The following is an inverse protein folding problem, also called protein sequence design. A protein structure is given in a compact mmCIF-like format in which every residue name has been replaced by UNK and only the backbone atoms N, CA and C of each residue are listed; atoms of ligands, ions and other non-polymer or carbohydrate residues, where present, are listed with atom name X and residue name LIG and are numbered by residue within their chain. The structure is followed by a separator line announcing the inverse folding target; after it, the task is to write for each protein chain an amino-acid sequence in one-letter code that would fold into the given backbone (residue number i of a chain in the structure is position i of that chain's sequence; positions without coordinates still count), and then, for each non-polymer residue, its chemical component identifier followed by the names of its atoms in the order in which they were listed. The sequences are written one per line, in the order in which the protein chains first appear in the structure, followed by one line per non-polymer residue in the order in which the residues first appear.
data_IF_347124309773
#
_entry.id   IF_347124309773
#
_cell.length_a   1.000
_cell.length_b   1.000
_cell.length_c   1.000
_cell.angle_alpha   90.00
_cell.angle_beta   90.00
_cell.angle_gamma   90.00
#
_symmetry.space_group_name_H-M   'P 1'
#
loop_
_entity.id
_entity.type
_entity.pdbx_description
1 polymer ?
#
# COMPACT_ATOMS: atom_id res chain seq x y z
N UNK A 1 -14.45 7.57 -1.49
CA UNK A 1 -12.89 6.90 -2.76
C UNK A 1 -13.43 5.92 -3.25
N UNK A 2 -13.07 5.94 -4.54
CA UNK A 2 -14.06 5.00 -5.49
C UNK A 2 -13.00 4.04 -5.04
N UNK A 3 -13.73 2.69 -5.60
CA UNK A 3 -12.79 1.54 -5.57
C UNK A 3 -12.18 1.31 -6.85
N UNK A 4 -12.07 1.89 -7.71
CA UNK A 4 -11.09 2.53 -9.11
C UNK A 4 -9.95 2.67 -8.35
N UNK A 5 -10.17 3.76 -7.77
CA UNK A 5 -8.68 4.48 -7.27
C UNK A 5 -7.66 3.65 -6.28
N UNK A 6 -8.38 2.08 -5.67
CA UNK A 6 -7.54 0.94 -5.24
C UNK A 6 -7.43 -0.05 -6.43
N UNK A 7 -7.91 0.17 -7.39
CA UNK A 7 -7.65 -1.10 -8.23
C UNK A 7 -6.18 -0.89 -9.29
N UNK A 8 -5.57 0.15 -9.56
CA UNK A 8 -4.83 0.71 -9.59
C UNK A 8 -3.39 0.27 -8.71
N UNK A 9 -3.81 0.57 -7.45
CA UNK A 9 -2.47 0.25 -6.41
C UNK A 9 -2.85 -1.29 -6.37
N UNK A 10 -3.56 -1.87 -6.78
CA UNK A 10 -3.37 -3.63 -6.70
C UNK A 10 -2.83 -3.95 -8.04
N UNK A 11 -3.24 -3.24 -8.87
CA UNK A 11 -2.02 -3.07 -10.25
C UNK A 11 -0.37 -3.50 -10.45
N UNK A 12 -0.32 -2.22 -9.53
CA UNK A 12 1.35 -1.91 -9.01
C UNK A 12 1.46 -2.71 -8.04
N UNK A 13 1.18 -3.35 -7.34
CA UNK A 13 2.01 -4.02 -6.64
C UNK A 13 1.79 -5.42 -7.41
N UNK A 14 1.13 -6.02 -7.99
CA UNK A 14 1.14 -7.51 -8.99
C UNK A 14 2.18 -6.92 -10.30
N UNK A 15 2.24 -5.69 -10.73
CA UNK A 15 3.12 -5.10 -11.74
C UNK A 15 5.28 -5.17 -10.75
N UNK A 16 5.24 -4.73 -9.62
CA UNK A 16 6.18 -5.24 -8.60
C UNK A 16 6.75 -6.18 -8.19
N UNK A 17 5.59 -7.56 -8.37
CA UNK A 17 6.14 -8.90 -8.04
C UNK A 17 6.62 -9.55 -9.42
N UNK A 18 5.70 -9.02 -10.52
CA UNK A 18 6.39 -9.45 -12.22
C UNK A 18 7.70 -8.99 -12.02
N UNK A 19 8.07 -7.81 -11.86
CA UNK A 19 9.53 -7.08 -12.34
C UNK A 19 10.48 -7.63 -11.46
N UNK A 20 10.15 -7.97 -10.09
CA UNK A 20 11.21 -8.41 -9.22
C UNK A 20 11.33 -10.34 -9.64
N UNK A 21 10.23 -10.79 -9.74
CA UNK A 21 10.46 -12.32 -10.23
C UNK A 21 11.56 -12.42 -12.09
N UNK A 22 11.49 -11.41 -12.47
CA UNK A 22 11.47 -11.19 -13.37
C UNK A 22 13.39 -10.84 -13.58
N UNK A 23 14.11 -10.55 -11.98
CA UNK A 23 15.21 -10.12 -11.82
C UNK A 23 15.58 -8.66 -11.88
N UNK A 24 14.45 -7.94 -12.07
CA UNK A 24 15.29 -6.29 -12.25
C UNK A 24 15.54 -6.00 -10.79
N UNK A 25 16.10 -4.95 -10.73
CA UNK A 25 16.97 -4.61 -9.58
C UNK A 25 15.65 -3.20 -8.84
N UNK A 26 15.86 -3.45 -7.89
CA UNK A 26 14.45 -2.71 -6.92
C UNK A 26 14.70 -1.11 -7.10
N UNK A 27 15.82 -0.63 -7.75
CA UNK A 27 16.21 0.58 -7.80
C UNK A 27 15.29 1.21 -9.20
N UNK A 28 15.59 0.16 -10.35
CA UNK A 28 14.46 0.49 -11.44
C UNK A 28 13.32 0.44 -11.09
N UNK A 29 12.17 -0.59 -10.17
CA UNK A 29 11.13 -0.45 -9.99
C UNK A 29 10.71 0.43 -9.31
N UNK A 30 11.50 0.89 -8.31
CA UNK A 30 11.30 2.12 -7.21
C UNK A 30 10.86 3.50 -8.53
N UNK A 31 12.33 3.50 -9.40
CA UNK A 31 12.09 4.55 -10.57
C UNK A 31 10.46 4.53 -11.59
N UNK A 32 10.34 3.05 -12.04
CA UNK A 32 9.06 2.86 -13.04
C UNK A 32 7.69 3.61 -12.04
N UNK A 33 7.97 3.00 -10.63
CA UNK A 33 6.86 3.40 -10.16
C UNK A 33 6.56 5.27 -9.57
N UNK A 34 7.65 5.75 -9.42
CA UNK A 34 7.85 7.07 -9.71
C UNK A 34 7.61 7.69 -11.08
N UNK A 35 7.54 7.30 -11.97
CA UNK A 35 7.44 7.77 -13.62
C UNK A 35 5.82 7.66 -13.33
N UNK A 36 4.99 6.52 -12.66
CA UNK A 36 3.77 6.35 -12.63
C UNK A 36 3.04 7.25 -11.85
N UNK A 37 3.88 8.25 -11.26
CA UNK A 37 3.24 9.16 -9.84
C UNK A 37 3.23 8.86 -8.56
N UNK A 38 3.55 7.36 -8.32
CA UNK A 38 3.89 7.41 -6.42
C UNK A 38 5.62 7.41 -6.36
N UNK A 39 5.77 8.43 -5.94
CA UNK A 39 7.20 8.41 -5.51
C UNK A 39 7.79 7.21 -4.87
N UNK A 40 8.43 6.23 -4.78
CA UNK A 40 9.15 4.92 -4.07
C UNK A 40 10.36 5.23 -4.35
N UNK A 41 11.19 4.59 -3.19
CA UNK A 41 12.86 4.28 -3.02
C UNK A 41 12.73 2.53 -3.02
N UNK A 42 13.94 2.71 -3.26
CA UNK A 42 14.13 0.91 -3.22
C UNK A 42 14.07 0.07 -2.27
N UNK A 43 14.13 0.71 -0.94
CA UNK A 43 13.71 -0.64 0.49
C UNK A 43 11.98 -0.21 0.29
N UNK A 44 11.21 0.59 -0.05
CA UNK A 44 9.65 0.85 -0.19
C UNK A 44 9.34 -0.44 -1.06
N UNK A 45 9.87 -0.65 -2.38
CA UNK A 45 10.11 -2.13 -3.32
C UNK A 45 10.15 -3.24 -2.35
N UNK A 46 11.40 -3.28 -1.23
CA UNK A 46 11.69 -4.84 -1.11
C UNK A 46 11.14 -4.90 0.67
N UNK A 47 10.36 -3.98 1.50
CA UNK A 47 9.16 -3.75 2.13
C UNK A 47 8.17 -4.92 1.87
N UNK A 48 7.56 -3.70 0.61
CA UNK A 48 6.15 -4.03 0.21
C UNK A 48 6.64 -5.62 -0.37
N UNK A 49 7.20 -5.87 -0.97
CA UNK A 49 7.32 -7.20 -1.62
C UNK A 49 7.53 -8.87 -0.77
N UNK A 50 7.87 -8.62 0.43
CA UNK A 50 8.10 -8.63 1.70
C UNK A 50 7.56 -9.30 2.04
N UNK A 51 6.48 -8.24 2.90
CA UNK A 51 5.33 -7.90 3.57
C UNK A 51 3.61 -8.02 2.72
N UNK A 52 3.90 -7.92 1.64
CA UNK A 52 2.59 -8.29 0.65
C UNK A 52 1.93 -10.18 1.27
N UNK A 53 2.47 -11.17 0.61
CA UNK A 53 1.40 -12.10 1.22
C UNK A 53 1.32 -12.16 2.76
N UNK A 54 2.02 -11.23 3.66
CA UNK A 54 2.25 -11.68 5.12
C UNK A 54 0.61 -10.78 5.56
N UNK A 55 0.51 -9.80 4.65
CA UNK A 55 -0.77 -8.88 4.77
C UNK A 55 -1.85 -9.78 4.55
N UNK A 56 -2.22 -10.77 3.58
CA UNK A 56 -3.45 -11.94 3.44
C UNK A 56 -3.57 -13.03 4.31
N UNK A 57 -1.61 -13.27 5.23
CA UNK A 57 -1.81 -14.85 5.66
C UNK A 57 -2.16 -14.25 6.91
N UNK A 58 -2.76 -13.52 7.84
CA UNK A 58 -3.49 -13.10 8.98
C UNK A 58 -5.01 -13.10 8.70
N UNK A 59 -5.41 -13.69 8.55
CA UNK A 59 -7.70 -13.72 8.66
C UNK A 59 -7.63 -12.71 9.59
N UNK A 60 -8.07 -11.37 9.78
CA UNK A 60 -8.61 -10.36 10.90
C UNK A 60 -10.32 -11.09 10.82
N UNK A 61 -10.58 -11.44 12.04
CA UNK A 61 -11.83 -11.43 12.00
C UNK A 61 -13.04 -10.02 11.63
N UNK A 62 -13.66 -10.74 10.35
CA UNK A 62 -14.58 -9.50 10.14
C UNK A 62 -14.88 -8.24 10.65
N UNK A 63 -15.46 -8.90 11.79
CA UNK A 63 -16.06 -7.92 12.82
C UNK A 63 -15.17 -6.62 13.17
N UNK A 64 -13.67 -6.89 13.13
CA UNK A 64 -12.74 -6.28 13.72
C UNK A 64 -12.14 -5.54 12.15
N UNK A 65 -12.36 -5.77 11.13
CA UNK A 65 -12.10 -5.18 10.01
C UNK A 65 -13.35 -4.07 9.70
N UNK A 66 -14.43 -4.40 10.36
CA UNK A 66 -15.47 -3.49 10.15
C UNK A 66 -15.46 -2.63 11.50
N UNK A 67 -14.92 -2.97 12.69
CA UNK A 67 -14.63 -2.03 13.78
C UNK A 67 -13.46 -0.79 12.88
N UNK A 68 -12.39 -1.50 12.13
CA UNK A 68 -11.32 -0.53 11.43
C UNK A 68 -11.71 0.09 10.64
N UNK A 69 -12.59 -0.40 9.48
CA UNK A 69 -13.33 0.78 8.55
C UNK A 69 -13.72 1.95 9.33
N UNK A 70 -14.77 1.41 10.59
CA UNK A 70 -15.83 2.70 11.07
C UNK A 70 -15.01 3.34 11.52
N UNK A 71 -14.07 3.32 12.18
CA UNK A 71 -13.13 3.91 12.85
C UNK A 71 -12.48 4.98 12.39
N UNK A 72 -11.84 4.59 11.23
CA UNK A 72 -11.31 5.18 10.08
C UNK A 72 -12.04 6.15 9.43
N UNK A 73 -13.38 5.94 9.06
CA UNK A 73 -14.71 6.89 8.65
C UNK A 73 -14.82 7.85 9.51
N UNK A 74 -14.74 7.90 11.16
CA UNK A 74 -14.92 8.26 12.17
C UNK A 74 -13.89 9.70 12.07
N UNK A 75 -12.16 8.83 12.42
CA UNK A 75 -11.79 9.97 12.56
C UNK A 75 -11.52 10.76 10.74
N UNK A 76 -12.11 10.20 9.96
CA UNK A 76 -12.02 11.03 8.89
C UNK A 76 -12.63 12.98 8.56
N UNK A 77 -13.28 12.76 9.50
CA UNK A 77 -14.32 14.27 10.04
C UNK A 77 -13.69 14.53 11.14
N UNK A 78 -13.00 14.05 11.72
CA UNK A 78 -12.54 14.46 13.01
C UNK A 78 -11.15 15.56 12.87
N UNK A 79 -11.61 17.07 13.30
CA UNK A 79 -10.20 17.77 12.72
C UNK A 79 -9.33 18.12 13.97
N UNK A 80 -10.18 17.35 15.00
CA UNK A 80 -9.49 17.34 16.25
C UNK A 80 -8.03 16.49 16.43
N UNK A 81 -8.11 15.28 15.75
CA UNK A 81 -6.68 14.70 15.44
C UNK A 81 -5.62 15.27 14.84
N UNK A 82 -4.63 15.59 15.09
CA UNK A 82 -3.29 15.79 14.52
C UNK A 82 -3.36 14.84 13.59
N UNK A 83 -2.83 15.54 12.46
CA UNK A 83 -2.43 14.65 11.05
C UNK A 83 -1.13 13.87 11.81
N UNK A 84 -0.66 12.56 11.62
CA UNK A 84 0.49 12.19 12.29
C UNK A 84 1.63 12.82 11.44
N UNK A 85 2.55 13.67 11.93
CA UNK A 85 3.30 14.40 11.73
C UNK A 85 4.40 13.25 10.76
N UNK A 86 4.58 13.30 9.57
CA UNK A 86 5.25 12.09 8.83
C UNK A 86 7.06 13.15 9.68
N UNK A 87 7.70 12.37 10.46
CA UNK A 87 8.80 12.60 10.54
C UNK A 87 9.85 11.98 9.82
#
# INVERSE_FOLDING_TARGET
MYLKDHIVRVENIKTMQTLDAAGIDHKVIAMFMSCEGIPMQSPDICAILNNYDSLGSKKIPSKKVQALINAKQLGEEDESLPCPASY
#
